data_IF_639616645318
#
_entry.id   IF_639616645318
#
_cell.length_a   1.000
_cell.length_b   1.000
_cell.length_c   1.000
_cell.angle_alpha   90.00
_cell.angle_beta   90.00
_cell.angle_gamma   90.00
#
_symmetry.space_group_name_H-M   'P 1'
#
loop_
_entity.id
_entity.type
_entity.pdbx_description
1 polymer ?
#
# COMPACT_ATOMS: atom_id res chain seq x y z
N UNK A 1 -71.93 0.97 11.04
CA UNK A 1 -70.81 0.02 10.41
C UNK A 1 -69.70 0.41 10.47
N UNK A 2 -68.70 -0.08 10.79
CA UNK A 2 -66.99 0.44 10.92
C UNK A 2 -66.77 0.06 9.53
N UNK A 3 -66.12 0.97 9.18
CA UNK A 3 -65.41 0.90 8.11
C UNK A 3 -63.72 0.56 8.50
N UNK A 4 -62.80 -0.38 8.11
CA UNK A 4 -61.68 -0.59 8.35
C UNK A 4 -60.62 0.65 7.83
N UNK A 5 -60.05 1.62 8.24
CA UNK A 5 -58.83 2.51 7.81
C UNK A 5 -57.51 1.40 7.68
N UNK A 6 -57.41 1.05 6.23
CA UNK A 6 -56.41 0.55 5.32
C UNK A 6 -54.85 1.20 5.40
N UNK A 7 -53.89 1.30 6.54
CA UNK A 7 -53.12 1.65 6.18
C UNK A 7 -51.68 0.93 5.81
N UNK A 8 -51.37 1.76 4.24
CA UNK A 8 -50.97 1.47 3.03
C UNK A 8 -49.22 1.80 4.03
N UNK A 9 -48.38 1.18 4.51
CA UNK A 9 -47.01 1.05 4.35
C UNK A 9 -46.27 1.09 2.94
N UNK A 10 -45.75 1.67 3.32
CA UNK A 10 -44.56 2.01 1.78
C UNK A 10 -43.48 1.77 2.15
N UNK A 11 -43.15 0.33 1.96
CA UNK A 11 -41.52 0.06 1.66
C UNK A 11 -40.71 0.96 0.88
N UNK A 12 -39.50 2.44 1.16
CA UNK A 12 -38.97 2.31 -0.14
C UNK A 12 -37.88 0.96 0.21
N UNK A 13 -37.48 0.68 -0.70
CA UNK A 13 -36.28 0.11 -0.96
C UNK A 13 -35.49 0.81 -1.54
N UNK A 14 -34.64 1.38 -1.19
CA UNK A 14 -33.32 2.40 -1.01
C UNK A 14 -32.37 1.15 -1.19
N UNK A 15 -32.20 0.59 -3.16
CA UNK A 15 -31.48 0.46 -3.45
C UNK A 15 -29.91 0.63 -3.96
N UNK A 16 -29.07 0.30 -2.57
CA UNK A 16 -27.58 1.05 -2.14
C UNK A 16 -27.13 0.10 -3.54
N UNK A 17 -26.62 0.98 -5.20
CA UNK A 17 -25.63 1.33 -6.24
C UNK A 17 -24.59 1.29 -5.17
N UNK A 18 -23.94 -0.12 -4.94
CA UNK A 18 -22.72 0.24 -4.35
C UNK A 18 -21.52 0.70 -5.78
N UNK A 19 -21.13 1.16 -5.75
CA UNK A 19 -20.16 1.96 -6.79
C UNK A 19 -19.03 0.59 -6.68
N UNK A 20 -19.02 0.08 -7.75
CA UNK A 20 -17.72 -1.13 -7.90
C UNK A 20 -17.02 -0.43 -8.15
N UNK A 21 -15.78 0.23 -7.47
CA UNK A 21 -14.65 0.47 -7.73
C UNK A 21 -13.63 -0.31 -8.07
N UNK A 22 -13.75 -0.38 -9.52
CA UNK A 22 -12.58 -1.27 -10.04
C UNK A 22 -10.87 -1.59 -9.54
N UNK A 23 -10.76 -0.50 -8.95
CA UNK A 23 -9.44 -1.09 -7.47
C UNK A 23 -9.39 -2.54 -7.08
N UNK A 24 -8.56 -2.43 -6.95
CA UNK A 24 -8.16 -4.01 -6.02
C UNK A 24 -8.39 -3.62 -5.02
N UNK A 25 -8.76 -4.68 -4.73
CA UNK A 25 -9.46 -4.24 -2.57
C UNK A 25 -7.74 -3.82 -1.88
N UNK A 26 -7.80 -2.80 -1.58
CA UNK A 26 -6.28 -2.49 -0.82
C UNK A 26 -6.36 -2.53 0.83
N UNK A 27 -5.05 -2.58 0.67
CA UNK A 27 -4.29 -2.79 2.39
C UNK A 27 -3.62 -1.30 2.92
N UNK A 28 -4.55 -0.80 4.00
CA UNK A 28 -4.18 0.09 5.06
C UNK A 28 -3.56 -0.11 6.19
N UNK A 29 -2.62 1.07 5.98
CA UNK A 29 -1.17 0.36 7.10
C UNK A 29 -1.33 1.56 7.99
N UNK A 30 -0.78 1.64 9.56
CA UNK A 30 -0.71 2.99 10.32
C UNK A 30 0.07 2.21 11.26
N UNK A 31 1.32 2.79 11.46
CA UNK A 31 1.93 2.43 12.68
C UNK A 31 1.71 2.97 13.76
N UNK A 32 1.01 3.57 14.45
CA UNK A 32 0.60 4.56 15.77
C UNK A 32 -1.04 3.79 16.22
N UNK A 33 -1.65 3.50 15.36
CA UNK A 33 -3.13 2.61 16.01
C UNK A 33 -3.10 1.29 15.31
N UNK A 34 -2.41 0.96 14.29
CA UNK A 34 -3.02 -0.19 13.19
C UNK A 34 -2.95 -1.23 14.07
N UNK A 35 -2.97 -2.46 14.01
CA UNK A 35 -3.25 -3.95 14.47
C UNK A 35 -2.93 -5.06 13.80
N UNK A 36 -2.06 -5.94 13.68
CA UNK A 36 -1.92 -7.04 12.22
C UNK A 36 -2.59 -7.88 12.91
N UNK A 37 -3.52 -8.16 13.29
CA UNK A 37 -4.84 -8.82 13.64
C UNK A 37 -5.78 -8.33 13.12
N UNK A 38 -5.41 -6.90 11.89
CA UNK A 38 -7.10 -6.24 11.85
C UNK A 38 -7.17 -6.81 10.00
N UNK A 39 -8.44 -6.26 9.73
CA UNK A 39 -8.47 -6.86 8.19
C UNK A 39 -7.65 -5.93 7.10
N UNK A 40 -7.15 -5.07 7.72
CA UNK A 40 -6.49 -3.98 6.69
C UNK A 40 -6.95 -2.71 5.88
N UNK A 41 -8.10 -2.77 6.45
CA UNK A 41 -9.20 -1.48 5.92
C UNK A 41 -8.78 -0.36 6.46
N UNK A 42 -9.40 1.18 5.82
CA UNK A 42 -9.29 1.78 6.74
C UNK A 42 -9.50 2.55 8.12
N UNK A 43 -10.90 1.90 8.57
CA UNK A 43 -11.31 1.88 9.85
C UNK A 43 -10.33 0.64 10.85
N UNK A 44 -9.56 -0.13 10.02
CA UNK A 44 -8.98 -1.14 10.99
C UNK A 44 -8.09 -1.82 10.37
N UNK A 45 -6.71 -0.81 10.13
CA UNK A 45 -5.65 -1.05 9.44
C UNK A 45 -4.47 -1.84 10.14
N UNK A 46 -3.71 -2.41 9.17
CA UNK A 46 -2.69 -3.12 9.89
C UNK A 46 -1.57 -2.31 10.19
N UNK A 47 -0.84 -2.81 10.92
CA UNK A 47 0.76 -1.97 12.13
C UNK A 47 1.87 -2.41 11.10
N UNK A 48 2.44 -3.43 10.44
CA UNK A 48 3.71 -3.55 10.24
C UNK A 48 4.04 -4.06 8.65
N UNK A 49 5.06 -3.94 8.54
CA UNK A 49 5.41 -3.94 6.88
C UNK A 49 5.28 -5.47 6.67
N UNK A 50 5.88 -6.34 8.18
CA UNK A 50 6.27 -7.48 7.73
C UNK A 50 4.44 -8.30 7.72
N UNK A 51 3.54 -7.89 8.58
CA UNK A 51 2.17 -8.19 8.01
C UNK A 51 1.68 -8.04 6.28
N UNK A 52 2.17 -6.44 6.14
CA UNK A 52 1.85 -6.11 4.58
C UNK A 52 2.52 -7.47 3.91
N UNK A 53 3.87 -7.50 3.76
CA UNK A 53 4.57 -8.80 2.95
C UNK A 53 3.74 -9.93 3.06
N UNK A 54 3.04 -10.40 4.57
CA UNK A 54 2.93 -11.84 4.24
C UNK A 54 1.39 -11.83 3.12
N UNK A 55 0.80 -10.84 3.52
CA UNK A 55 -0.38 -10.68 3.01
C UNK A 55 -0.52 -10.12 1.54
N UNK A 56 0.31 -9.33 0.68
CA UNK A 56 0.82 -9.03 -0.44
C UNK A 56 1.05 -10.77 -1.35
N UNK A 57 1.84 -11.41 -0.99
CA UNK A 57 2.15 -12.36 -1.32
C UNK A 57 1.14 -13.76 -1.65
N UNK A 58 0.18 -13.44 -0.93
CA UNK A 58 -0.74 -14.55 -0.41
C UNK A 58 -2.12 -13.96 -1.73
N UNK A 59 -2.72 -12.32 -1.94
CA UNK A 59 -3.27 -11.57 -2.49
C UNK A 59 -2.62 -10.51 -2.88
N UNK A 60 -2.44 -10.03 -4.30
CA UNK A 60 -1.72 -8.65 -4.48
C UNK A 60 -2.71 -7.57 -4.27
N UNK A 61 -2.55 -6.60 -4.01
CA UNK A 61 -3.34 -5.73 -3.67
C UNK A 61 -2.75 -4.12 -3.14
N UNK A 62 -3.58 -2.60 -3.75
CA UNK A 62 -2.91 -1.82 -3.32
C UNK A 62 -2.49 -1.51 -1.89
N UNK A 63 -1.92 -0.95 -1.85
CA UNK A 63 -0.98 -0.53 -0.18
C UNK A 63 -1.26 0.66 -0.12
N UNK A 64 -1.63 1.38 0.94
CA UNK A 64 -1.94 2.37 1.70
C UNK A 64 -0.92 2.70 3.25
N UNK A 65 -0.33 3.31 2.93
CA UNK A 65 0.80 3.77 4.08
C UNK A 65 0.51 5.30 4.87
N UNK A 66 -0.11 5.62 6.05
CA UNK A 66 -0.34 6.43 7.12
C UNK A 66 0.92 7.60 6.57
N UNK A 67 0.30 8.54 5.69
CA UNK A 67 1.25 10.13 5.82
C UNK A 67 1.35 10.39 6.93
N UNK A 68 2.90 10.90 7.40
CA UNK A 68 4.02 11.54 8.57
C UNK A 68 4.00 10.64 9.01
N UNK A 69 4.10 9.78 8.77
CA UNK A 69 4.49 7.78 10.05
C UNK A 69 5.84 7.02 9.13
N UNK A 70 6.47 7.02 10.03
CA UNK A 70 7.72 5.95 9.71
C UNK A 70 7.05 4.30 10.36
N UNK A 71 7.56 3.57 8.77
CA UNK A 71 7.31 2.07 8.91
C UNK A 71 8.54 1.45 8.80
N UNK A 72 8.86 0.47 9.76
CA UNK A 72 10.49 0.29 9.62
C UNK A 72 10.27 -1.46 9.23
N UNK A 73 11.01 -1.78 8.18
CA UNK A 73 11.64 -2.61 7.59
C UNK A 73 11.34 -2.48 5.54
N UNK A 74 11.81 -3.72 5.42
CA UNK A 74 11.46 -4.12 3.59
C UNK A 74 10.15 -4.20 3.34
N UNK A 75 9.76 -3.51 2.42
CA UNK A 75 8.54 -4.12 1.32
C UNK A 75 9.18 -4.60 0.67
N UNK A 76 8.42 -6.04 0.18
CA UNK A 76 9.31 -6.89 -0.69
C UNK A 76 7.73 -7.25 -1.85
N UNK A 77 7.85 -6.96 -2.85
CA UNK A 77 7.33 -7.00 -3.70
C UNK A 77 7.79 -8.31 -4.91
N UNK A 78 7.31 -9.54 -5.22
CA UNK A 78 8.09 -10.58 -5.60
C UNK A 78 6.97 -11.40 -6.75
N UNK A 79 7.23 -11.34 -7.75
CA UNK A 79 6.46 -12.17 -8.92
C UNK A 79 4.83 -11.88 -8.87
N UNK A 80 4.89 -10.66 -9.00
CA UNK A 80 3.33 -9.41 -9.17
C UNK A 80 3.14 -9.41 -10.24
N UNK A 81 1.94 -9.88 -10.99
CA UNK A 81 1.73 -9.36 -11.97
C UNK A 81 0.07 -8.65 -12.50
N UNK A 82 0.40 -7.56 -12.53
CA UNK A 82 -1.11 -6.99 -13.07
C UNK A 82 -1.33 -6.80 -14.64
N UNK A 83 -2.20 -7.52 -14.47
CA UNK A 83 -2.38 -7.63 -16.27
C UNK A 83 -3.44 -6.63 -16.51
N UNK A 84 -4.45 -5.97 -15.71
CA UNK A 84 -5.31 -5.07 -16.29
C UNK A 84 -4.75 -3.63 -16.28
N UNK A 85 -5.79 -2.75 -16.76
CA UNK A 85 -5.25 -1.35 -17.50
C UNK A 85 -4.58 -0.46 -16.16
N UNK A 86 -5.29 -1.12 -15.20
CA UNK A 86 -5.32 0.09 -13.91
C UNK A 86 -4.34 -0.79 -13.00
N UNK A 87 -3.10 0.32 -12.86
CA UNK A 87 -1.69 -0.68 -12.43
C UNK A 87 -2.02 -1.10 -10.60
N UNK A 88 -1.19 -1.84 -9.88
CA UNK A 88 -1.40 -1.87 -8.68
C UNK A 88 -0.79 -0.76 -8.07
N UNK A 89 -1.22 -0.19 -7.18
CA UNK A 89 -0.53 0.96 -6.56
C UNK A 89 -0.06 0.74 -4.81
N UNK A 90 1.38 1.44 -4.56
CA UNK A 90 1.63 1.05 -3.39
C UNK A 90 2.02 2.69 -3.06
N UNK A 91 1.31 3.88 -2.19
CA UNK A 91 1.19 4.92 -2.02
C UNK A 91 0.84 5.11 -0.53
N UNK A 92 1.21 6.47 -0.01
CA UNK A 92 0.32 7.28 1.19
C UNK A 92 -1.12 7.77 1.14
N UNK A 93 -1.40 7.75 2.38
CA UNK A 93 -3.00 8.41 2.50
C UNK A 93 -2.82 9.56 3.72
N UNK A 94 -3.96 10.08 3.78
CA UNK A 94 -3.26 11.28 4.81
C UNK A 94 -3.21 12.03 4.62
N UNK A 95 -2.28 12.87 5.33
CA UNK A 95 -1.62 14.20 5.58
C UNK A 95 -0.10 13.80 5.58
N UNK A 96 0.83 14.06 3.69
CA UNK A 96 2.26 13.50 3.82
C UNK A 96 3.01 12.62 3.72
N UNK A 97 3.69 12.83 3.11
CA UNK A 97 4.17 10.69 3.01
C UNK A 97 4.89 10.31 4.07
N UNK A 98 4.60 8.96 3.35
CA UNK A 98 4.77 7.93 4.55
C UNK A 98 6.31 7.78 4.13
N UNK A 99 6.93 7.45 5.28
CA UNK A 99 8.13 7.06 5.48
C UNK A 99 8.50 5.43 5.47
N UNK A 100 8.77 5.13 4.41
CA UNK A 100 9.93 3.51 4.13
C UNK A 100 10.88 3.17 4.85
N UNK A 101 11.32 2.83 6.39
CA UNK A 101 12.85 3.05 6.95
C UNK A 101 13.29 1.18 6.11
N UNK A 102 14.07 1.17 5.72
CA UNK A 102 14.61 0.05 4.89
C UNK A 102 16.03 -0.06 6.30
N UNK A 103 16.65 0.44 6.78
CA UNK A 103 17.51 0.52 7.96
C UNK A 103 18.87 0.28 7.43
N UNK A 104 19.25 -1.02 7.38
CA UNK A 104 20.32 -1.10 6.61
C UNK A 104 20.31 -2.22 5.19
N UNK A 105 19.15 -2.41 4.66
CA UNK A 105 18.27 -3.17 3.89
C UNK A 105 18.03 -1.77 2.84
N UNK A 106 16.92 -2.23 1.26
CA UNK A 106 16.34 -1.78 0.95
C UNK A 106 15.01 -1.47 1.44
N UNK A 107 14.91 -0.31 1.41
CA UNK A 107 13.07 0.33 1.80
C UNK A 107 12.22 -0.69 1.33
N UNK A 108 12.42 -0.43 -0.15
CA UNK A 108 11.56 -1.44 -1.13
C UNK A 108 12.10 -2.15 -2.49
N UNK A 109 11.77 -3.72 -2.35
CA UNK A 109 12.31 -4.56 -2.99
C UNK A 109 11.68 -4.91 -4.25
N UNK A 110 11.36 -4.72 -5.34
CA UNK A 110 11.09 -4.77 -7.03
C UNK A 110 11.38 -6.43 -7.49
N UNK A 111 10.74 -7.17 -7.89
CA UNK A 111 11.27 -8.22 -8.84
C UNK A 111 10.24 -9.37 -9.19
N UNK A 112 10.46 -9.29 -10.79
CA UNK A 112 9.41 -10.30 -11.24
C UNK A 112 8.35 -9.21 -11.65
N UNK A 113 8.01 -8.34 -11.19
CA UNK A 113 6.68 -7.26 -11.32
C UNK A 113 6.34 -7.00 -13.05
N UNK A 114 5.12 -6.81 -12.35
CA UNK A 114 4.52 -6.19 -13.84
C UNK A 114 3.44 -5.36 -13.31
N UNK A 115 3.33 -4.03 -14.04
CA UNK A 115 2.21 -2.75 -14.10
C UNK A 115 2.04 -2.06 -12.41
N UNK A 116 3.01 -2.17 -11.44
CA UNK A 116 3.23 -1.28 -10.20
C UNK A 116 3.45 0.28 -10.79
N UNK A 117 2.55 0.62 -9.83
CA UNK A 117 3.02 2.42 -9.58
C UNK A 117 3.45 2.56 -7.95
N UNK A 118 4.55 3.15 -7.44
CA UNK A 118 4.83 3.77 -6.08
C UNK A 118 5.09 5.07 -6.26
N UNK A 119 4.21 5.67 -5.69
CA UNK A 119 4.60 6.64 -5.28
C UNK A 119 3.91 7.66 -4.23
N UNK A 120 4.48 8.90 -3.87
CA UNK A 120 4.77 9.51 -2.88
C UNK A 120 4.65 8.80 -1.95
N UNK A 121 5.81 8.42 -1.30
CA UNK A 121 7.13 7.60 -0.09
C UNK A 121 7.92 8.37 -0.39
N UNK A 122 8.21 8.53 1.19
CA UNK A 122 9.74 8.53 1.55
C UNK A 122 10.55 7.75 2.12
N UNK A 123 11.92 7.03 1.44
CA UNK A 123 12.57 5.97 1.60
C UNK A 123 13.92 6.01 2.27
N UNK A 124 14.06 5.77 3.34
CA UNK A 124 14.97 6.04 4.27
C UNK A 124 15.90 4.93 5.06
N UNK A 125 17.38 5.03 4.72
CA UNK A 125 18.31 3.53 5.01
C UNK A 125 18.83 4.60 6.20
N UNK A 126 20.07 4.06 7.09
CA UNK A 126 20.53 4.39 8.32
C UNK A 126 20.99 5.26 7.90
N UNK A 127 22.22 5.21 6.49
CA UNK A 127 23.13 6.24 5.99
C UNK A 127 24.43 5.34 5.75
N UNK A 128 25.00 5.77 4.35
CA UNK A 128 26.19 4.75 4.33
C UNK A 128 27.47 4.49 5.53
N UNK A 129 27.41 5.50 6.78
CA UNK A 129 28.35 5.33 8.05
C UNK A 129 27.97 4.74 8.72
N UNK A 130 26.48 4.18 9.07
CA UNK A 130 26.22 3.95 9.94
C UNK A 130 24.98 1.92 9.51
N UNK A 131 25.75 1.98 8.78
CA UNK A 131 25.36 0.25 8.15
C UNK A 131 24.40 0.20 7.22
N UNK A 132 24.26 0.92 6.48
CA UNK A 132 23.20 0.79 5.01
C UNK A 132 24.29 0.22 3.63
N UNK A 133 24.26 -1.29 3.19
CA UNK A 133 24.69 -1.53 2.25
C UNK A 133 24.07 -1.59 1.20
N UNK A 134 22.91 -0.86 0.97
CA UNK A 134 21.83 -1.16 -0.43
C UNK A 134 21.55 -0.29 -0.89
N UNK A 135 20.05 -0.65 -2.06
CA UNK A 135 19.95 0.78 -2.39
C UNK A 135 18.43 1.11 -1.23
N UNK A 136 17.62 2.17 -2.01
CA UNK A 136 16.63 3.06 -1.39
C UNK A 136 15.81 1.94 -1.69
N UNK A 137 14.95 2.25 -3.00
CA UNK A 137 14.24 1.25 -4.24
C UNK A 137 15.08 0.42 -5.18
N UNK A 138 14.53 -0.40 -5.05
CA UNK A 138 15.40 -1.52 -5.67
C UNK A 138 14.67 -2.85 -7.00
N UNK A 139 14.55 -2.08 -8.43
CA UNK A 139 13.63 -3.21 -9.37
C UNK A 139 14.90 -3.95 -10.01
N UNK A 140 14.17 -5.20 -10.24
CA UNK A 140 14.74 -6.10 -11.09
C UNK A 140 13.98 -6.91 -11.87
N UNK A 141 13.95 -7.00 -13.21
CA UNK A 141 13.30 -7.77 -14.47
C UNK A 141 11.76 -6.99 -13.94
N UNK A 142 11.57 -6.30 -13.93
CA UNK A 142 10.37 -5.38 -13.77
C UNK A 142 9.76 -4.73 -14.93
N UNK A 143 8.51 -4.73 -15.24
CA UNK A 143 7.82 -4.36 -16.66
C UNK A 143 6.87 -3.42 -16.73
N UNK A 144 6.11 -1.98 -16.77
CA UNK A 144 5.45 -1.36 -17.13
C UNK A 144 5.07 -0.59 -15.76
N UNK A 145 6.36 -0.75 -14.98
CA UNK A 145 6.21 -0.16 -13.38
C UNK A 145 6.79 1.79 -14.01
N UNK A 146 5.87 2.25 -12.79
CA UNK A 146 5.54 3.68 -12.86
C UNK A 146 6.53 3.94 -11.20
N UNK A 147 7.07 4.87 -10.89
CA UNK A 147 8.01 5.26 -9.88
C UNK A 147 7.68 6.94 -10.13
N UNK A 148 6.97 7.85 -8.77
CA UNK A 148 6.44 9.08 -9.16
C UNK A 148 6.67 9.38 -7.98
N UNK A 149 7.33 11.02 -7.58
CA UNK A 149 7.09 11.77 -6.28
C UNK A 149 7.64 10.79 -5.20
N UNK A 150 9.08 10.36 -5.38
CA UNK A 150 9.56 9.59 -4.36
C UNK A 150 11.04 10.39 -3.90
N UNK A 151 11.20 10.15 -2.74
CA UNK A 151 12.10 11.28 -1.97
C UNK A 151 13.03 9.66 -1.46
N UNK A 152 14.49 9.85 -1.53
CA UNK A 152 15.21 8.93 -1.33
C UNK A 152 16.59 9.20 -0.46
N UNK A 153 16.81 8.89 0.60
CA UNK A 153 17.86 9.09 1.34
C UNK A 153 18.32 8.03 2.30
N UNK A 154 19.90 7.99 2.69
CA UNK A 154 20.31 7.36 3.77
C UNK A 154 21.03 5.91 3.40
N UNK A 155 21.07 5.73 2.13
CA UNK A 155 21.34 4.56 1.27
C UNK A 155 22.96 4.69 1.12
N UNK A 156 23.71 3.79 0.58
CA UNK A 156 25.24 3.50 0.56
C UNK A 156 25.17 3.26 -0.62
N UNK A 157 24.10 2.94 -1.43
CA UNK A 157 24.27 2.50 -2.98
C UNK A 157 23.27 3.64 -3.67
N UNK A 158 22.53 3.14 -4.85
CA UNK A 158 21.38 4.52 -5.21
C UNK A 158 19.86 4.73 -4.34
N UNK A 159 19.67 5.81 -4.20
CA UNK A 159 18.48 5.86 -4.20
C UNK A 159 17.39 4.84 -4.34
N UNK A 160 17.03 5.26 -5.93
CA UNK A 160 16.59 4.67 -6.99
C UNK A 160 17.32 3.73 -7.80
N UNK A 161 17.12 2.34 -7.80
CA UNK A 161 17.77 1.45 -8.87
C UNK A 161 17.15 0.42 -9.73
N UNK A 162 17.13 0.56 -10.80
CA UNK A 162 16.40 0.06 -12.00
C UNK A 162 16.98 -0.59 -12.71
N UNK A 163 16.38 -1.82 -13.20
CA UNK A 163 17.28 -3.11 -13.72
C UNK A 163 16.52 -3.87 -14.48
#
# INVERSE_FOLDING_TARGET
>A
MKHPSVILIIILAFSFSGCNDDSLPGIYVNSKYGNDSNRGTLRKPVRTIQEVNRRIKDKPSDIFFAGGQEFEGTLILESIRIEDTIPLSVTSYGEGRATIKGGNEESIRMNKCKNIRIKDLDLKGNGRKEGNTTNGLWLINCEECVIDDIYAEGFQKSGVDLY
#
